data_IF_258894997632
#
_entry.id   IF_258894997632
#
_cell.length_a   1.000
_cell.length_b   1.000
_cell.length_c   1.000
_cell.angle_alpha   90.00
_cell.angle_beta   90.00
_cell.angle_gamma   90.00
#
_symmetry.space_group_name_H-M   'P 1'
#
loop_
_entity.id
_entity.type
_entity.pdbx_description
1 polymer ?
#
# COMPACT_ATOMS: atom_id res chain seq x y z
N UNK A 1 4.50 31.74 38.63
CA UNK A 1 3.27 31.42 37.90
C UNK A 1 3.63 30.48 36.99
N UNK A 2 4.83 31.08 36.00
CA UNK A 2 5.07 31.29 34.56
C UNK A 2 5.88 30.42 34.33
N UNK A 3 6.59 29.68 35.39
CA UNK A 3 7.74 28.73 34.88
C UNK A 3 7.03 27.20 35.00
N UNK A 4 6.60 27.21 35.26
CA UNK A 4 5.49 25.71 35.38
C UNK A 4 4.79 25.34 33.83
N UNK A 5 4.32 26.61 33.19
CA UNK A 5 3.67 26.54 32.23
C UNK A 5 4.53 26.28 31.07
N UNK A 6 6.05 26.59 30.91
CA UNK A 6 6.73 25.85 30.09
C UNK A 6 7.37 24.21 29.96
N UNK A 7 7.20 23.85 31.79
CA UNK A 7 8.30 23.13 31.70
C UNK A 7 7.01 21.27 30.94
N UNK A 8 5.46 22.13 31.62
CA UNK A 8 4.48 21.11 30.98
C UNK A 8 4.10 21.01 29.65
N UNK A 9 4.54 22.21 28.66
CA UNK A 9 4.54 22.28 27.35
C UNK A 9 5.43 21.25 26.98
N UNK A 10 6.87 21.59 27.25
CA UNK A 10 7.84 20.43 26.71
C UNK A 10 7.65 19.17 27.06
N UNK A 11 7.14 18.78 28.10
CA UNK A 11 7.23 17.10 28.12
C UNK A 11 6.35 16.90 27.52
N UNK A 12 4.98 17.16 26.86
CA UNK A 12 3.57 16.95 26.03
C UNK A 12 4.52 16.85 24.79
N UNK A 13 4.89 17.81 24.26
CA UNK A 13 5.57 17.63 22.91
C UNK A 13 6.78 16.65 23.11
N UNK A 14 7.56 16.43 24.30
CA UNK A 14 8.31 15.18 24.02
C UNK A 14 7.60 13.80 24.27
N UNK A 15 6.67 13.88 24.75
CA UNK A 15 5.84 12.57 24.61
C UNK A 15 4.95 12.27 23.28
N UNK A 16 4.76 13.57 22.76
CA UNK A 16 4.03 13.42 21.18
C UNK A 16 5.01 12.90 20.14
N UNK A 17 6.15 12.78 20.25
CA UNK A 17 7.47 12.28 19.80
C UNK A 17 7.86 11.23 20.38
N UNK A 18 7.43 10.53 21.74
CA UNK A 18 7.68 9.25 21.99
C UNK A 18 6.59 8.33 21.11
N UNK A 19 5.54 8.62 21.06
CA UNK A 19 4.65 7.95 20.69
C UNK A 19 4.12 7.85 19.57
N UNK A 20 5.13 7.35 17.89
CA UNK A 20 5.09 7.06 16.82
C UNK A 20 6.07 6.52 16.70
N UNK A 21 6.23 4.87 17.15
CA UNK A 21 7.22 4.33 16.78
C UNK A 21 6.52 3.34 15.76
N UNK A 22 6.08 3.00 14.79
CA UNK A 22 5.72 2.48 13.98
C UNK A 22 5.35 1.18 14.36
N UNK A 23 4.86 0.14 14.99
CA UNK A 23 6.06 -1.54 14.97
C UNK A 23 5.94 -2.17 13.86
N UNK A 24 6.76 -2.69 13.78
CA UNK A 24 6.97 -3.41 12.17
C UNK A 24 5.88 -4.08 12.11
N UNK A 25 5.14 -4.18 11.09
CA UNK A 25 3.45 -5.19 11.13
C UNK A 25 3.97 -6.11 9.99
N UNK A 26 4.76 -6.10 8.89
CA UNK A 26 5.28 -7.13 7.70
C UNK A 26 6.83 -7.57 8.13
N UNK A 27 6.77 -9.18 7.63
CA UNK A 27 7.88 -10.00 8.13
C UNK A 27 8.25 -10.97 6.51
N UNK A 28 9.14 -10.94 5.91
CA UNK A 28 10.18 -11.34 4.99
C UNK A 28 9.87 -13.05 4.71
N UNK A 29 9.53 -13.63 5.69
CA UNK A 29 9.17 -15.02 5.42
C UNK A 29 7.67 -15.33 6.61
N UNK A 30 6.98 -16.44 6.56
CA UNK A 30 6.06 -16.76 7.32
C UNK A 30 6.71 -16.57 8.92
N UNK A 31 7.82 -17.85 8.76
CA UNK A 31 8.90 -18.22 9.82
C UNK A 31 9.29 -16.65 10.73
N UNK A 32 9.90 -15.78 10.07
CA UNK A 32 9.85 -14.70 10.79
C UNK A 32 8.77 -13.90 11.70
N UNK A 33 7.66 -14.55 11.75
CA UNK A 33 6.56 -13.94 12.36
C UNK A 33 6.45 -14.70 13.90
N UNK A 34 7.21 -16.19 13.97
CA UNK A 34 6.80 -16.58 15.56
C UNK A 34 8.15 -16.17 16.21
N UNK A 35 9.37 -15.01 15.99
CA UNK A 35 9.71 -14.34 17.14
C UNK A 35 9.16 -12.91 17.22
N UNK A 36 10.06 -12.31 18.25
CA UNK A 36 9.79 -10.99 18.28
C UNK A 36 9.71 -10.09 17.80
N UNK A 37 8.81 -10.16 16.71
CA UNK A 37 8.79 -9.08 15.35
C UNK A 37 8.95 -7.83 15.55
N UNK A 38 9.13 -6.58 16.57
CA UNK A 38 9.73 -5.99 16.61
C UNK A 38 11.61 -5.84 16.97
N UNK A 39 12.24 -6.79 17.37
CA UNK A 39 13.28 -7.01 17.08
C UNK A 39 13.74 -7.69 16.38
N UNK A 40 12.95 -8.63 15.38
CA UNK A 40 13.15 -9.34 14.09
C UNK A 40 14.21 -8.47 12.65
N UNK A 41 15.21 -8.73 12.77
CA UNK A 41 15.74 -7.87 11.81
C UNK A 41 14.92 -8.33 10.18
N UNK A 42 14.49 -9.30 9.93
CA UNK A 42 13.41 -9.66 9.11
C UNK A 42 12.18 -9.34 8.76
N UNK A 43 11.69 -8.66 9.50
CA UNK A 43 10.40 -7.38 10.09
C UNK A 43 10.38 -6.14 9.79
N UNK A 44 9.99 -5.35 9.29
CA UNK A 44 9.75 -3.91 9.03
C UNK A 44 8.22 -3.75 8.78
N UNK A 45 8.30 -2.19 9.34
CA UNK A 45 7.15 -1.71 8.97
C UNK A 45 6.87 -1.16 7.24
N UNK A 46 5.37 -1.91 6.95
CA UNK A 46 5.20 -1.16 6.14
C UNK A 46 3.82 -0.42 5.99
N UNK A 47 3.20 0.64 5.41
CA UNK A 47 2.40 1.31 5.73
C UNK A 47 1.11 0.67 4.98
N UNK A 48 1.17 0.48 3.59
CA UNK A 48 0.46 -0.45 2.75
C UNK A 48 -0.11 -1.63 3.63
N UNK A 49 0.20 -2.07 4.13
CA UNK A 49 0.14 -3.63 5.44
C UNK A 49 -0.72 -2.76 7.15
N UNK A 50 -0.90 -1.67 7.27
CA UNK A 50 -1.33 -1.19 8.50
C UNK A 50 -2.57 -0.82 8.32
N UNK A 51 -3.48 -1.48 8.62
CA UNK A 51 -5.03 -2.40 8.91
C UNK A 51 -5.77 -0.72 9.33
N UNK A 52 -4.89 0.16 10.32
CA UNK A 52 -5.49 1.21 11.12
C UNK A 52 -5.94 2.70 10.04
N UNK A 53 -5.02 2.57 9.26
CA UNK A 53 -4.59 3.66 8.07
C UNK A 53 -5.82 3.30 6.63
N UNK A 54 -6.94 4.16 6.56
CA UNK A 54 -7.79 4.13 5.82
C UNK A 54 -7.62 3.55 4.57
N UNK A 55 -8.43 2.45 4.33
CA UNK A 55 -8.27 1.54 3.48
C UNK A 55 -7.90 2.19 2.27
N UNK A 56 -6.47 1.65 2.10
CA UNK A 56 -5.74 1.99 0.96
C UNK A 56 -6.16 1.06 -0.71
N UNK A 57 -6.58 2.05 -1.92
CA UNK A 57 -7.25 1.39 -2.67
C UNK A 57 -6.23 1.05 -3.66
N UNK A 58 -6.80 -0.01 -4.70
CA UNK A 58 -5.15 -0.31 -5.51
C UNK A 58 -5.21 0.36 -6.35
N UNK A 59 -6.27 1.66 -6.77
CA UNK A 59 -5.45 2.74 -7.50
C UNK A 59 -4.47 3.89 -6.83
N UNK A 60 -4.86 3.88 -5.31
CA UNK A 60 -3.65 5.00 -4.92
C UNK A 60 -2.52 4.50 -4.22
N UNK A 61 -2.37 2.68 -4.33
CA UNK A 61 -1.14 1.86 -4.18
C UNK A 61 -0.51 1.99 -5.38
N UNK A 62 -1.24 1.73 -7.06
CA UNK A 62 -0.72 1.73 -8.27
C UNK A 62 0.30 3.76 -8.39
N UNK A 63 -0.97 4.33 -7.86
CA UNK A 63 -0.81 5.80 -8.25
C UNK A 63 1.05 6.30 -7.24
N UNK A 64 0.60 5.62 -6.17
CA UNK A 64 1.87 6.20 -5.02
C UNK A 64 3.12 5.35 -5.61
N UNK A 65 3.28 4.66 -6.39
CA UNK A 65 4.34 3.58 -7.32
C UNK A 65 4.93 4.84 -8.99
N UNK A 66 3.76 5.44 -8.60
CA UNK A 66 4.20 6.10 -10.10
C UNK A 66 3.78 5.47 -11.53
N UNK A 67 2.53 4.49 -11.39
CA UNK A 67 2.09 4.41 -12.42
C UNK A 67 0.56 4.96 -13.07
N UNK A 68 0.85 4.99 -13.92
CA UNK A 68 -1.15 5.63 -14.81
C UNK A 68 -1.75 4.40 -14.23
N UNK A 69 -2.91 4.71 -13.56
CA UNK A 69 -4.09 3.96 -13.76
C UNK A 69 -5.60 4.57 -14.07
N UNK A 70 -6.09 3.74 -14.49
CA UNK A 70 -7.56 3.37 -15.21
C UNK A 70 -8.27 2.71 -14.90
N UNK A 71 -9.60 2.97 -14.26
CA UNK A 71 -10.81 2.25 -13.88
C UNK A 71 -11.93 2.51 -14.04
N UNK A 72 -11.77 0.98 -14.57
CA UNK A 72 -12.85 0.54 -14.93
C UNK A 72 -14.52 -0.15 -14.36
N UNK A 73 -16.14 -0.03 -14.93
CA UNK A 73 -16.64 -0.48 -14.15
C UNK A 73 -17.52 -1.15 -15.28
N UNK A 74 -17.55 -2.90 -15.10
CA UNK A 74 -18.11 -3.82 -15.67
C UNK A 74 -19.63 -3.78 -14.93
N UNK A 75 -20.88 -4.23 -15.50
CA UNK A 75 -22.10 -4.93 -15.03
C UNK A 75 -21.77 -5.97 -15.58
N UNK A 76 -22.04 -7.17 -14.97
CA UNK A 76 -22.90 -8.80 -15.09
C UNK A 76 -24.09 -8.41 -15.46
N UNK A 77 -24.77 -10.15 -16.47
CA UNK A 77 -25.67 -9.86 -16.75
C UNK A 77 -26.78 -10.17 -15.23
N UNK A 78 -26.38 -10.66 -14.38
CA UNK A 78 -27.01 -10.98 -13.15
C UNK A 78 -26.83 -9.13 -12.31
N UNK A 79 -26.39 -8.06 -12.36
CA UNK A 79 -26.35 -6.95 -12.43
C UNK A 79 -25.54 -6.60 -11.28
N UNK A 80 -24.02 -7.13 -10.75
CA UNK A 80 -23.15 -7.26 -10.24
C UNK A 80 -22.49 -6.19 -11.14
N UNK A 81 -22.09 -5.14 -10.31
CA UNK A 81 -21.04 -4.29 -10.62
C UNK A 81 -19.11 -4.28 -10.06
N UNK A 82 -18.27 -4.99 -11.14
CA UNK A 82 -17.37 -5.28 -10.89
C UNK A 82 -16.80 -4.12 -11.03
N UNK A 83 -15.65 -3.73 -10.10
CA UNK A 83 -14.38 -2.55 -10.43
C UNK A 83 -13.15 -3.28 -11.50
N UNK A 84 -13.04 -2.69 -12.41
CA UNK A 84 -11.32 -3.09 -12.99
C UNK A 84 -10.05 -2.35 -13.16
N UNK A 85 -9.09 -2.58 -12.75
CA UNK A 85 -8.11 -1.12 -12.50
C UNK A 85 -7.09 -1.25 -13.98
N UNK A 86 -6.75 -0.76 -14.25
CA UNK A 86 -5.87 -1.37 -15.56
C UNK A 86 -4.86 -0.44 -15.69
N UNK A 87 -3.41 -0.88 -16.01
CA UNK A 87 -2.13 0.08 -15.94
C UNK A 87 -1.70 0.13 -17.26
N UNK A 88 -2.36 1.13 -17.83
CA UNK A 88 -2.39 1.40 -19.22
C UNK A 88 -0.53 1.12 -19.91
N UNK A 89 0.45 1.60 -19.16
CA UNK A 89 1.94 1.52 -19.71
C UNK A 89 2.27 1.52 -18.27
N UNK A 90 4.03 1.07 -18.37
CA UNK A 90 5.16 1.73 -17.22
C UNK A 90 4.88 2.73 -16.70
N UNK A 91 6.02 3.21 -15.79
CA UNK A 91 6.40 3.84 -15.29
C UNK A 91 6.86 5.47 -16.07
N UNK A 92 7.91 5.19 -17.03
CA UNK A 92 8.38 6.03 -17.93
C UNK A 92 7.84 5.92 -19.20
N UNK A 93 7.07 7.63 -19.84
CA UNK A 93 6.30 7.39 -20.83
C UNK A 93 6.93 7.40 -21.86
N UNK A 94 7.42 6.00 -22.40
CA UNK A 94 8.66 5.78 -23.21
C UNK A 94 7.74 6.09 -24.92
N UNK A 95 8.15 7.67 -25.33
CA UNK A 95 7.46 8.84 -26.48
C UNK A 95 7.39 7.93 -27.52
N UNK A 96 8.56 6.88 -28.04
CA UNK A 96 8.31 6.06 -28.95
C UNK A 96 7.38 5.05 -29.11
N UNK A 97 6.76 4.60 -27.66
CA UNK A 97 5.62 3.73 -27.90
C UNK A 97 4.38 4.20 -27.54
N UNK A 98 3.96 5.60 -27.66
CA UNK A 98 2.53 5.93 -27.58
C UNK A 98 1.42 6.12 -28.20
N UNK A 99 1.84 5.35 -29.18
CA UNK A 99 0.91 5.06 -30.72
C UNK A 99 0.63 3.19 -30.89
N UNK A 100 1.66 2.49 -30.02
CA UNK A 100 1.19 0.87 -30.69
C UNK A 100 0.41 0.44 -29.45
N UNK A 101 -0.43 -0.26 -30.11
CA UNK A 101 -1.85 -0.83 -29.50
C UNK A 101 -0.74 -2.15 -28.74
N UNK A 102 -0.64 -1.92 -27.64
CA UNK A 102 -0.25 -3.41 -26.08
C UNK A 102 -1.09 -3.97 -26.20
N UNK A 103 -0.53 -5.14 -25.92
CA UNK A 103 -0.92 -6.88 -25.49
C UNK A 103 -1.47 -6.54 -24.23
N UNK A 104 -3.04 -6.85 -24.23
CA UNK A 104 -3.53 -6.36 -22.93
C UNK A 104 -3.35 -8.05 -22.09
N UNK A 105 -2.94 -7.67 -20.85
CA UNK A 105 -2.91 -8.92 -19.97
C UNK A 105 -3.75 -8.99 -18.55
N UNK A 106 -4.57 -10.18 -18.69
CA UNK A 106 -5.94 -9.87 -17.48
C UNK A 106 -5.26 -10.42 -16.26
N UNK A 107 -5.35 -9.77 -15.51
CA UNK A 107 -5.06 -10.53 -14.03
C UNK A 107 -6.08 -11.42 -12.87
N UNK A 108 -6.74 -12.17 -12.69
CA UNK A 108 -7.43 -12.64 -11.31
C UNK A 108 -7.12 -13.26 -10.61
N UNK A 109 -7.73 -12.76 -9.29
CA UNK A 109 -7.17 -12.76 -8.49
C UNK A 109 -7.84 -14.41 -7.60
N UNK A 110 -7.59 -15.14 -6.60
CA UNK A 110 -8.09 -16.43 -6.06
C UNK A 110 -9.31 -15.97 -5.19
N UNK A 111 -9.24 -16.97 -4.63
CA UNK A 111 -10.23 -16.78 -3.25
C UNK A 111 -9.81 -16.46 -2.23
N UNK A 112 -10.46 -15.30 -2.00
CA UNK A 112 -10.48 -14.66 -0.38
C UNK A 112 -9.56 -13.38 -0.68
N UNK A 113 -9.35 -12.91 -2.15
CA UNK A 113 -8.50 -12.00 -2.44
C UNK A 113 -8.96 -11.02 -3.25
N UNK A 114 -8.07 -9.93 -3.80
CA UNK A 114 -8.51 -8.95 -4.31
C UNK A 114 -7.52 -8.54 -5.60
N UNK A 115 -7.96 -7.24 -6.67
CA UNK A 115 -7.02 -6.70 -7.28
C UNK A 115 -5.67 -6.12 -6.68
N UNK A 116 -5.43 -6.36 -5.13
CA UNK A 116 -4.00 -5.52 -4.53
C UNK A 116 -3.26 -6.58 -4.25
N UNK A 117 -3.21 -8.19 -4.55
CA UNK A 117 -2.74 -9.76 -4.35
C UNK A 117 -1.51 -9.32 -5.65
N UNK A 118 -1.54 -8.52 -6.81
CA UNK A 118 -0.07 -8.40 -7.54
C UNK A 118 0.52 -7.10 -7.45
N UNK A 119 -0.03 -6.37 -6.56
CA UNK A 119 0.51 -4.87 -6.26
C UNK A 119 1.07 -4.75 -4.75
N UNK A 120 0.98 -4.89 -4.16
CA UNK A 120 0.79 -4.89 -2.56
C UNK A 120 1.99 -5.68 -2.07
N UNK A 121 3.00 -6.39 -2.77
CA UNK A 121 4.23 -6.51 -2.07
C UNK A 121 5.63 -5.72 -2.39
N UNK A 122 5.68 -4.81 -2.47
CA UNK A 122 6.65 -3.29 -2.72
C UNK A 122 6.87 -3.53 -3.99
N UNK A 123 8.39 -3.75 -4.14
CA UNK A 123 9.20 -3.96 -5.27
C UNK A 123 9.18 -5.31 -6.08
N UNK A 124 8.80 -6.23 -5.21
CA UNK A 124 7.98 -7.63 -5.33
C UNK A 124 6.96 -7.83 -6.47
N UNK A 125 5.99 -6.58 -6.65
CA UNK A 125 4.82 -6.78 -7.05
C UNK A 125 5.22 -6.79 -8.90
N UNK A 126 4.26 -7.48 -9.26
CA UNK A 126 4.71 -8.12 -10.53
C UNK A 126 4.71 -6.81 -11.51
#
# INVERSE_FOLDING_TARGET
MKLILLSSVGVAILSTYWLSSSRNNVCKTFKDYYWFKNSNPNCYYNPEADLTVVSITSDEIIKRRGYPVEIHNATTEDGYIITIFRIPHGKKKSSTLKEQPRQPVFLLHGVGLNSESYINIGKKSL
#
